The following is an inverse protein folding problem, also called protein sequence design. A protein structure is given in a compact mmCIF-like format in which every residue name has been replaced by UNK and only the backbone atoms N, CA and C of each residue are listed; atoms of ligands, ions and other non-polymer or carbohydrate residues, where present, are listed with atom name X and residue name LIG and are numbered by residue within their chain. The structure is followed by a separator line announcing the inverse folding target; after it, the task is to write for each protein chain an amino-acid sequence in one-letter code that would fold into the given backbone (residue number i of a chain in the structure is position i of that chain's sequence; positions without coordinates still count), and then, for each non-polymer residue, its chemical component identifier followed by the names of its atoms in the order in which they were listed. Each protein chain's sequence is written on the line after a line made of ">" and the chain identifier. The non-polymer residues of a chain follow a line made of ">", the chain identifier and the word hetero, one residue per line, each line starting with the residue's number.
data_IF_277065545361
#
_entry.id   IF_277065545361
#
_cell.length_a   1.000
_cell.length_b   1.000
_cell.length_c   1.000
_cell.angle_alpha   90.00
_cell.angle_beta   90.00
_cell.angle_gamma   90.00
#
_symmetry.space_group_name_H-M   'P 1'
#
loop_
_entity.id
_entity.type
_entity.pdbx_description
1 polymer ?
#
# COMPACT_ATOMS: atom_id res chain seq x y z
N UNK A 1 5.64 17.92 -7.55
CA UNK A 1 5.33 16.93 -5.83
C UNK A 1 5.45 15.33 -5.69
N UNK A 2 4.96 14.69 -7.43
CA UNK A 2 5.35 13.54 -6.94
C UNK A 2 7.19 12.87 -6.41
N UNK A 3 7.81 13.10 -7.32
CA UNK A 3 8.96 12.95 -6.23
C UNK A 3 9.08 13.53 -5.24
N UNK A 4 9.13 14.33 -4.55
CA UNK A 4 9.02 14.32 -2.99
C UNK A 4 8.44 13.89 -2.19
N UNK A 5 7.18 13.43 -2.73
CA UNK A 5 6.40 12.49 -1.80
C UNK A 5 7.22 10.79 -2.30
N UNK A 6 8.32 10.41 -3.52
CA UNK A 6 8.43 9.54 -3.24
C UNK A 6 9.95 9.33 -2.20
N UNK A 7 10.36 10.71 -2.34
CA UNK A 7 11.17 10.73 -1.14
C UNK A 7 11.05 11.01 0.29
N UNK A 8 9.95 11.59 0.97
CA UNK A 8 9.78 11.26 2.21
C UNK A 8 9.23 9.81 2.56
N UNK A 9 8.95 9.56 1.25
CA UNK A 9 8.16 7.56 1.56
C UNK A 9 9.36 6.92 1.80
N UNK A 10 10.90 7.24 1.21
CA UNK A 10 12.20 6.48 1.26
C UNK A 10 12.53 6.76 2.73
N UNK A 11 12.65 7.97 3.10
CA UNK A 11 12.62 8.66 4.43
C UNK A 11 12.37 8.54 5.49
N UNK A 12 10.63 8.26 5.78
CA UNK A 12 10.37 7.42 6.62
C UNK A 12 10.42 6.40 6.64
N UNK A 13 10.79 5.00 5.85
CA UNK A 13 10.79 4.06 5.50
C UNK A 13 12.17 3.78 6.14
N UNK A 14 13.26 4.42 5.65
CA UNK A 14 14.80 4.48 6.12
C UNK A 14 14.44 4.90 7.93
N UNK A 15 13.79 5.33 8.46
CA UNK A 15 13.58 5.97 9.67
C UNK A 15 12.71 5.44 10.42
N UNK A 16 12.06 4.43 10.13
CA UNK A 16 11.39 2.94 10.56
C UNK A 16 12.01 2.05 10.70
N UNK A 17 13.43 1.57 9.71
CA UNK A 17 14.26 0.99 9.91
C UNK A 17 15.05 1.18 10.93
N UNK A 18 15.93 2.60 10.80
CA UNK A 18 16.35 2.97 12.03
C UNK A 18 16.47 2.42 13.64
N UNK A 19 14.39 2.88 13.35
CA UNK A 19 14.02 3.06 15.48
C UNK A 19 13.46 1.56 15.31
N UNK A 20 13.68 0.52 14.37
CA UNK A 20 13.64 -0.68 14.55
C UNK A 20 14.72 -1.29 14.86
N UNK A 21 15.91 -1.16 14.26
CA UNK A 21 17.42 -1.44 14.83
C UNK A 21 18.07 -1.36 16.23
N UNK A 22 17.43 0.31 16.19
CA UNK A 22 17.89 0.02 17.49
C UNK A 22 17.20 0.20 18.93
N UNK A 23 15.67 0.10 18.57
CA UNK A 23 14.78 -0.94 19.57
C UNK A 23 15.08 -2.08 19.93
N UNK A 24 15.77 -3.13 18.75
CA UNK A 24 16.14 -4.32 18.97
C UNK A 24 17.65 -4.25 19.44
N UNK A 25 18.25 -3.16 19.31
CA UNK A 25 19.80 -3.35 20.38
C UNK A 25 19.05 -3.43 21.86
N UNK A 26 18.12 -2.01 21.98
CA UNK A 26 17.90 -1.81 23.69
C UNK A 26 17.15 -2.88 24.18
N UNK A 27 16.33 -3.72 23.35
CA UNK A 27 15.83 -4.93 23.66
C UNK A 27 16.13 -6.62 23.31
N UNK A 28 17.29 -6.31 23.90
CA UNK A 28 18.07 -7.98 23.49
C UNK A 28 17.37 -8.43 24.03
N UNK A 29 17.08 -8.85 25.05
CA UNK A 29 16.21 -9.89 26.26
C UNK A 29 15.67 -11.09 25.21
N UNK A 30 16.00 -12.29 25.58
CA UNK A 30 15.18 -13.16 24.79
C UNK A 30 13.88 -13.36 25.35
N UNK A 31 12.62 -13.21 24.55
CA UNK A 31 11.49 -13.63 25.41
C UNK A 31 10.65 -14.85 24.26
N UNK A 32 10.68 -15.93 25.45
CA UNK A 32 9.83 -17.29 24.43
C UNK A 32 8.37 -16.74 24.11
N UNK A 33 8.30 -17.00 22.52
CA UNK A 33 6.33 -16.88 22.30
C UNK A 33 5.83 -17.82 22.71
N UNK A 34 4.67 -18.32 22.74
CA UNK A 34 3.62 -19.13 22.12
C UNK A 34 2.34 -18.61 21.60
N UNK A 35 2.49 -19.09 20.31
CA UNK A 35 1.36 -18.77 19.65
C UNK A 35 0.36 -19.95 19.45
N UNK A 36 -1.12 -19.75 19.63
CA UNK A 36 -2.20 -20.66 20.32
C UNK A 36 -1.75 -21.99 20.00
N UNK A 37 -0.87 -22.04 21.19
CA UNK A 37 -0.01 -23.35 21.97
C UNK A 37 0.61 -24.03 21.62
N UNK A 38 1.38 -23.23 20.27
CA UNK A 38 2.91 -23.81 19.45
C UNK A 38 3.93 -22.71 20.06
N UNK A 39 4.76 -23.16 20.93
CA UNK A 39 6.17 -22.67 20.86
C UNK A 39 7.05 -22.19 20.10
N UNK A 40 7.18 -21.04 20.37
CA UNK A 40 8.57 -21.04 18.94
C UNK A 40 9.53 -20.38 19.86
N UNK A 41 10.98 -20.33 18.69
CA UNK A 41 12.12 -20.27 19.62
C UNK A 41 12.35 -19.03 20.15
N UNK A 42 13.21 -19.06 21.23
CA UNK A 42 12.97 -17.53 21.62
C UNK A 42 14.55 -16.76 21.21
N UNK A 43 13.36 -15.15 20.98
CA UNK A 43 14.07 -13.98 20.01
C UNK A 43 14.24 -13.32 20.94
N UNK A 44 15.17 -12.32 20.26
CA UNK A 44 15.33 -10.91 20.71
C UNK A 44 12.87 -10.53 21.26
N UNK A 45 13.24 -9.59 22.48
CA UNK A 45 11.49 -8.62 22.07
C UNK A 45 11.65 -8.05 20.58
N UNK A 46 12.88 -7.31 20.58
CA UNK A 46 12.50 -6.57 19.50
C UNK A 46 12.49 -6.94 17.95
N UNK A 47 13.26 -8.28 17.87
CA UNK A 47 13.04 -9.23 16.51
C UNK A 47 11.18 -9.56 16.82
N UNK A 48 10.76 -9.68 17.74
CA UNK A 48 9.32 -10.44 17.60
C UNK A 48 8.21 -9.19 17.30
N UNK A 49 8.88 -7.84 17.64
CA UNK A 49 7.69 -6.61 17.00
C UNK A 49 7.95 -6.43 15.79
N UNK A 50 9.49 -6.84 15.07
CA UNK A 50 10.03 -6.34 13.75
C UNK A 50 8.77 -7.72 12.86
N UNK A 51 9.06 -8.66 13.54
CA UNK A 51 8.71 -10.17 12.60
C UNK A 51 6.76 -9.80 12.64
N UNK A 52 6.01 -9.56 13.72
CA UNK A 52 4.73 -9.41 14.03
C UNK A 52 4.13 -7.72 13.25
N UNK A 53 4.74 -7.00 12.77
CA UNK A 53 4.76 -6.15 12.58
C UNK A 53 4.83 -5.57 10.94
N UNK A 54 5.88 -6.78 10.37
CA UNK A 54 6.39 -6.96 8.81
C UNK A 54 5.13 -7.81 8.68
N UNK A 55 4.47 -9.02 9.23
CA UNK A 55 3.46 -9.80 9.14
C UNK A 55 2.25 -8.96 8.71
N UNK A 56 1.93 -8.26 9.71
CA UNK A 56 0.41 -7.15 10.26
C UNK A 56 0.87 -6.41 8.74
N UNK A 57 1.43 -5.71 8.35
CA UNK A 57 1.56 -4.81 7.34
C UNK A 57 1.39 -5.23 5.88
N UNK A 58 1.67 -6.73 5.58
CA UNK A 58 1.68 -7.71 4.26
C UNK A 58 0.64 -8.47 4.44
N UNK A 59 -0.41 -8.79 5.25
CA UNK A 59 -1.73 -9.03 5.71
C UNK A 59 -2.15 -8.08 5.53
N UNK A 60 -1.98 -6.71 5.37
CA UNK A 60 -2.87 -5.69 5.77
C UNK A 60 -3.04 -4.74 3.88
N UNK A 61 -1.60 -5.15 3.01
CA UNK A 61 -1.57 -4.64 1.83
C UNK A 61 -1.96 -5.54 1.21
N UNK A 62 -1.86 -6.96 1.44
CA UNK A 62 -3.37 -8.49 0.62
C UNK A 62 -4.70 -7.92 1.20
N UNK A 63 -4.87 -7.36 2.18
CA UNK A 63 -6.91 -6.81 2.65
C UNK A 63 -6.68 -5.81 1.59
N UNK A 64 -6.06 -4.64 1.26
CA UNK A 64 -6.09 -3.82 0.41
C UNK A 64 -6.13 -3.85 -1.09
N UNK A 65 -5.45 -4.89 -1.68
CA UNK A 65 -4.78 -5.43 -2.66
C UNK A 65 -6.42 -5.64 -3.83
N UNK A 66 -7.67 -6.24 -3.18
CA UNK A 66 -8.52 -6.29 -4.17
C UNK A 66 -9.12 -4.77 -4.27
N UNK A 67 -9.37 -3.90 -2.84
CA UNK A 67 -10.29 -2.25 -3.40
C UNK A 67 -9.39 -2.22 -4.51
N UNK A 68 -7.90 -1.74 -4.30
CA UNK A 68 -6.66 -1.16 -5.23
C UNK A 68 -7.04 -1.16 -6.98
N UNK A 69 -7.51 -2.62 -7.13
CA UNK A 69 -7.62 -3.30 -8.56
C UNK A 69 -8.81 -2.85 -8.49
N UNK A 70 -9.93 -2.89 -8.17
CA UNK A 70 -11.56 -2.90 -8.26
C UNK A 70 -11.17 -1.58 -8.75
N UNK A 71 -10.69 -0.23 -7.91
CA UNK A 71 -10.95 1.12 -8.26
C UNK A 71 -9.66 1.31 -9.68
N UNK A 72 -8.72 0.71 -9.77
CA UNK A 72 -7.94 0.97 -11.09
C UNK A 72 -8.93 0.25 -12.22
N UNK A 73 -9.91 -0.76 -12.14
CA UNK A 73 -10.58 -1.18 -12.96
C UNK A 73 -11.78 -0.46 -13.30
N UNK A 74 -12.62 0.30 -12.06
CA UNK A 74 -13.08 1.42 -12.63
C UNK A 74 -12.77 2.41 -13.20
N UNK A 75 -11.74 3.29 -12.74
CA UNK A 75 -11.02 4.37 -13.32
C UNK A 75 -10.88 4.55 -15.04
N UNK A 76 -10.18 2.85 -15.27
CA UNK A 76 -10.69 2.87 -16.92
C UNK A 76 -11.54 2.78 -17.40
N UNK A 77 -12.55 1.74 -16.95
CA UNK A 77 -13.92 2.17 -16.97
C UNK A 77 -14.52 3.65 -17.71
N UNK A 78 -14.42 4.16 -16.87
CA UNK A 78 -14.72 5.52 -16.90
C UNK A 78 -14.33 6.52 -17.46
N UNK A 79 -12.64 6.43 -17.92
CA UNK A 79 -11.74 6.90 -18.85
C UNK A 79 -12.21 6.80 -20.12
N UNK A 80 -12.63 5.42 -20.30
CA UNK A 80 -13.34 5.09 -21.87
C UNK A 80 -14.40 5.47 -22.30
N UNK A 81 -15.65 5.87 -20.68
CA UNK A 81 -16.72 6.53 -21.03
C UNK A 81 -16.38 7.80 -21.52
N UNK A 82 -15.58 8.45 -21.00
CA UNK A 82 -15.82 10.17 -20.96
C UNK A 82 -15.18 10.16 -22.74
N UNK A 83 -14.48 9.16 -22.61
CA UNK A 83 -13.41 9.74 -23.94
C UNK A 83 -14.42 9.19 -25.46
N UNK A 84 -15.41 8.19 -25.35
CA UNK A 84 -16.65 8.09 -26.09
C UNK A 84 -17.78 9.31 -26.13
N UNK A 85 -18.03 9.93 -24.83
CA UNK A 85 -19.23 11.39 -25.03
C UNK A 85 -18.55 12.43 -25.43
N UNK A 86 -17.00 11.94 -25.42
CA UNK A 86 -16.35 13.45 -25.94
C UNK A 86 -16.32 13.25 -27.56
N UNK A 87 -16.34 12.22 -28.22
CA UNK A 87 -16.28 11.97 -29.44
C UNK A 87 -17.85 11.91 -29.96
N UNK A 88 -18.65 11.21 -29.26
CA UNK A 88 -20.21 11.37 -29.55
C UNK A 88 -20.55 13.27 -29.86
N UNK A 89 -20.00 14.25 -28.86
CA UNK A 89 -20.30 15.94 -28.55
C UNK A 89 -19.62 16.19 -29.76
N UNK A 90 -18.14 15.87 -30.15
CA UNK A 90 -17.50 16.29 -31.46
C UNK A 90 -18.35 15.57 -32.74
N UNK A 91 -18.65 14.98 -33.19
CA UNK A 91 -19.80 14.59 -33.90
C UNK A 91 -21.10 15.30 -33.98
N UNK A 92 -21.64 15.18 -32.88
CA UNK A 92 -22.82 16.22 -32.93
C UNK A 92 -22.44 18.01 -33.15
N UNK A 93 -21.15 18.48 -33.44
CA UNK A 93 -20.83 19.60 -33.27
C UNK A 93 -21.08 19.46 -34.76
N UNK A 94 -20.22 18.87 -34.76
CA UNK A 94 -19.90 18.40 -36.39
C UNK A 94 -21.27 18.61 -37.93
N UNK A 95 -22.03 17.99 -37.41
CA UNK A 95 -23.51 18.02 -38.10
C UNK A 95 -23.76 19.28 -38.59
N UNK A 96 -23.78 19.44 -39.95
CA UNK A 96 -24.45 21.10 -39.78
C UNK A 96 -25.84 20.81 -39.61
N UNK A 97 -26.31 21.97 -39.85
CA UNK A 97 -27.66 22.59 -39.02
C UNK A 97 -28.49 21.91 -40.14
N UNK A 98 -29.14 20.97 -40.28
CA UNK A 98 -30.12 20.45 -41.25
C UNK A 98 -31.60 21.25 -40.65
N UNK A 99 -31.42 22.77 -41.64
CA UNK A 99 -32.54 23.39 -41.86
C UNK A 99 -33.45 22.40 -43.08
#
# INVERSE_FOLDING_TARGET
>A
MKPLLRWIKVALLVLAFLLGVWFALENAQAVPVTLMGLGLPSLSLGVWLLIFTALGTLLGMAVSLPTVLRLRRQLRARERQLARCEKELKQLRLQPIRD
#
